data_IF_247041295202
#
_entry.id   IF_247041295202
#
_cell.length_a   1.000
_cell.length_b   1.000
_cell.length_c   1.000
_cell.angle_alpha   90.00
_cell.angle_beta   90.00
_cell.angle_gamma   90.00
#
_symmetry.space_group_name_H-M   'P 1'
#
loop_
_entity.id
_entity.type
_entity.pdbx_description
1 polymer ?
#
# COMPACT_ATOMS: atom_id res chain seq x y z
N UNK A 1 -78.16 -54.93 -17.26
CA UNK A 1 -77.12 -55.85 -18.11
C UNK A 1 -77.17 -55.57 -19.37
N UNK A 2 -76.38 -55.72 -20.32
CA UNK A 2 -74.93 -56.34 -20.15
C UNK A 2 -74.13 -55.89 -21.29
N UNK A 3 -72.60 -55.90 -21.12
CA UNK A 3 -71.76 -55.30 -21.59
C UNK A 3 -71.70 -55.37 -23.18
N UNK A 4 -70.32 -55.00 -23.61
CA UNK A 4 -69.56 -55.01 -24.54
C UNK A 4 -69.59 -54.46 -26.44
N UNK A 5 -68.73 -53.90 -27.16
CA UNK A 5 -67.65 -54.81 -27.27
C UNK A 5 -66.24 -53.54 -27.27
N UNK A 6 -65.22 -54.42 -27.12
CA UNK A 6 -63.92 -53.92 -27.43
C UNK A 6 -63.49 -53.58 -29.06
N UNK A 7 -62.76 -53.29 -29.83
CA UNK A 7 -61.23 -52.80 -29.42
C UNK A 7 -60.72 -51.30 -29.56
N UNK A 8 -59.49 -50.82 -29.32
CA UNK A 8 -57.82 -51.42 -29.90
C UNK A 8 -57.03 -50.80 -28.59
N UNK A 9 -56.28 -51.55 -28.58
CA UNK A 9 -54.74 -51.14 -28.06
C UNK A 9 -53.65 -50.44 -28.78
N UNK A 10 -53.09 -49.68 -27.83
CA UNK A 10 -51.57 -48.78 -28.09
C UNK A 10 -50.35 -48.72 -27.27
N UNK A 11 -49.58 -49.87 -27.30
CA UNK A 11 -48.41 -49.83 -26.90
C UNK A 11 -48.11 -48.42 -26.33
N UNK A 12 -47.61 -48.83 -24.73
CA UNK A 12 -46.95 -47.54 -24.22
C UNK A 12 -45.77 -47.84 -24.90
N UNK A 13 -45.24 -46.09 -24.84
CA UNK A 13 -43.93 -45.62 -24.93
C UNK A 13 -43.46 -44.46 -23.73
N UNK A 14 -42.65 -45.30 -22.64
CA UNK A 14 -41.63 -44.26 -21.72
C UNK A 14 -41.46 -43.13 -22.51
N UNK A 15 -41.77 -42.20 -21.42
CA UNK A 15 -41.08 -40.25 -21.80
C UNK A 15 -39.68 -40.90 -21.68
N UNK A 16 -38.92 -40.15 -23.04
CA UNK A 16 -36.98 -40.26 -23.00
C UNK A 16 -37.15 -38.94 -21.91
N UNK A 17 -36.38 -38.68 -21.55
CA UNK A 17 -35.47 -38.16 -20.79
C UNK A 17 -34.58 -37.22 -21.73
N UNK A 18 -34.80 -35.56 -21.50
CA UNK A 18 -34.09 -35.12 -22.12
C UNK A 18 -32.41 -35.14 -21.32
N UNK A 19 -31.33 -35.52 -22.27
CA UNK A 19 -30.12 -35.17 -21.42
C UNK A 19 -29.63 -33.76 -20.99
N UNK A 20 -29.39 -33.69 -19.91
CA UNK A 20 -29.52 -32.27 -19.19
C UNK A 20 -29.92 -31.16 -17.80
N UNK A 21 -30.20 -32.36 -16.84
CA UNK A 21 -31.17 -31.83 -15.42
C UNK A 21 -29.89 -31.77 -14.46
N UNK A 22 -28.90 -30.76 -14.53
CA UNK A 22 -28.02 -30.89 -13.55
C UNK A 22 -28.92 -30.26 -12.26
N UNK A 23 -28.70 -31.21 -11.30
CA UNK A 23 -29.15 -30.91 -9.96
C UNK A 23 -28.65 -29.39 -9.33
N UNK A 24 -29.56 -28.53 -8.78
CA UNK A 24 -29.30 -27.74 -8.48
C UNK A 24 -28.50 -27.86 -7.38
N UNK A 25 -27.27 -27.29 -7.14
CA UNK A 25 -26.26 -26.66 -6.00
C UNK A 25 -26.76 -25.50 -5.10
N UNK A 26 -26.19 -26.12 -3.74
CA UNK A 26 -27.00 -25.37 -2.31
C UNK A 26 -26.11 -23.79 -3.20
N UNK A 27 -27.00 -22.79 -2.92
CA UNK A 27 -26.66 -21.69 -3.01
C UNK A 27 -25.36 -21.28 -1.59
N UNK A 28 -24.83 -20.18 -1.55
CA UNK A 28 -24.32 -19.96 -0.27
C UNK A 28 -24.96 -18.72 0.32
N UNK A 29 -25.17 -18.69 1.59
CA UNK A 29 -25.98 -17.58 1.69
C UNK A 29 -25.97 -16.19 1.16
N UNK A 30 -27.32 -15.65 1.10
CA UNK A 30 -27.63 -14.41 0.61
C UNK A 30 -26.80 -13.57 1.63
N UNK A 31 -26.11 -12.57 0.77
CA UNK A 31 -25.85 -11.25 1.21
C UNK A 31 -26.94 -10.57 1.49
N UNK A 32 -28.00 -10.22 2.11
CA UNK A 32 -28.47 -9.27 2.27
C UNK A 32 -27.91 -7.60 2.29
N UNK A 33 -27.89 -7.45 0.85
CA UNK A 33 -27.45 -5.89 0.63
C UNK A 33 -28.79 -5.52 1.80
N UNK A 34 -28.62 -4.08 3.45
CA UNK A 34 -28.93 -3.22 2.88
C UNK A 34 -28.60 -1.95 2.48
N UNK A 35 -29.78 -1.76 2.07
CA UNK A 35 -30.21 -0.74 0.70
C UNK A 35 -30.00 0.67 2.07
N UNK A 36 -28.89 1.30 2.25
CA UNK A 36 -28.76 2.39 2.43
C UNK A 36 -27.64 3.05 2.74
N UNK A 37 -26.62 4.09 2.05
CA UNK A 37 -25.95 4.75 1.19
C UNK A 37 -25.02 4.21 0.66
N UNK A 38 -25.20 4.19 -0.58
CA UNK A 38 -24.21 4.11 -1.71
C UNK A 38 -23.68 5.43 -1.57
N UNK A 39 -22.70 5.96 -0.55
CA UNK A 39 -21.70 6.54 -0.56
C UNK A 39 -20.69 5.67 -1.05
N UNK A 40 -19.95 6.16 -2.20
CA UNK A 40 -18.44 5.88 -2.66
C UNK A 40 -17.58 6.50 -1.65
N UNK A 41 -16.69 5.92 -1.14
CA UNK A 41 -15.94 7.11 -0.44
C UNK A 41 -15.13 8.29 -1.52
N UNK A 42 -15.34 9.36 -1.14
CA UNK A 42 -14.95 10.38 -1.68
C UNK A 42 -13.61 10.27 -1.89
N UNK A 43 -13.16 10.26 -3.23
CA UNK A 43 -11.42 9.85 -3.02
C UNK A 43 -10.51 10.53 -2.52
N UNK A 44 -11.00 11.93 -1.68
CA UNK A 44 -9.92 13.11 -1.06
C UNK A 44 -10.22 12.43 0.25
N UNK A 45 -11.28 11.54 0.73
CA UNK A 45 -11.31 11.53 2.48
C UNK A 45 -10.38 10.03 2.46
N UNK A 46 -10.28 8.99 1.33
CA UNK A 46 -9.35 8.02 1.62
C UNK A 46 -7.81 8.60 1.61
N UNK A 47 -7.54 9.31 1.10
CA UNK A 47 -5.99 9.91 1.32
C UNK A 47 -5.67 10.61 2.59
N UNK A 48 -6.81 10.71 3.45
CA UNK A 48 -6.46 11.22 4.68
C UNK A 48 -7.02 9.63 5.92
N UNK A 49 -7.41 8.58 5.30
CA UNK A 49 -7.82 7.29 6.37
C UNK A 49 -6.42 6.98 6.87
N UNK A 50 -6.47 6.34 8.11
CA UNK A 50 -5.42 5.44 7.99
C UNK A 50 -6.40 4.65 9.73
N UNK A 51 -5.20 3.32 9.67
CA UNK A 51 -5.77 1.99 10.63
C UNK A 51 -4.65 2.17 11.40
N UNK A 52 -4.99 1.73 12.74
CA UNK A 52 -3.89 1.45 14.08
C UNK A 52 -4.65 0.21 14.45
N UNK A 53 -3.40 -1.39 13.89
CA UNK A 53 -3.91 -2.75 14.33
C UNK A 53 -2.74 -2.59 15.37
N UNK A 54 -3.30 -2.88 16.58
CA UNK A 54 -2.66 -3.48 17.80
C UNK A 54 -2.91 -4.48 18.41
N UNK A 55 -4.06 -5.72 18.12
CA UNK A 55 -4.40 -7.05 18.63
C UNK A 55 -5.21 -7.70 17.05
N UNK A 56 -5.08 -9.00 17.14
CA UNK A 56 -4.97 -9.57 15.84
C UNK A 56 -6.71 -9.97 15.77
N UNK A 57 -7.56 -8.87 16.20
CA UNK A 57 -9.04 -8.24 15.46
C UNK A 57 -9.41 -6.63 16.00
N UNK A 58 -8.61 -6.14 16.75
CA UNK A 58 -8.59 -4.66 16.97
C UNK A 58 -8.14 -3.74 16.44
N UNK A 59 -9.25 -2.85 15.53
CA UNK A 59 -8.32 -1.88 14.66
C UNK A 59 -8.99 -0.37 15.68
N UNK A 60 -8.19 0.75 15.23
CA UNK A 60 -8.45 1.83 15.44
C UNK A 60 -8.80 2.73 14.25
N UNK A 61 -9.86 3.39 13.39
CA UNK A 61 -9.70 4.08 12.42
C UNK A 61 -9.66 5.71 12.27
N UNK A 62 -8.78 6.10 11.71
CA UNK A 62 -8.63 7.57 12.01
C UNK A 62 -8.95 7.82 10.87
N UNK A 63 -9.28 9.33 10.59
CA UNK A 63 -9.47 10.15 9.71
C UNK A 63 -8.94 11.33 10.07
N UNK A 64 -7.20 11.85 8.99
CA UNK A 64 -6.64 13.24 9.68
C UNK A 64 -7.44 14.05 8.97
N UNK A 65 -7.70 15.50 10.10
CA UNK A 65 -8.24 16.52 9.30
C UNK A 65 -7.30 17.00 8.70
N UNK A 66 -5.86 16.84 7.60
CA UNK A 66 -5.52 17.75 6.40
C UNK A 66 -4.64 16.52 6.37
N UNK A 67 -3.84 16.70 5.25
CA UNK A 67 -2.18 16.13 4.61
C UNK A 67 -1.64 16.02 5.65
N UNK A 68 -1.20 17.43 6.27
CA UNK A 68 0.05 17.77 7.29
C UNK A 68 -0.23 16.43 8.07
N UNK A 69 -1.06 16.74 9.09
CA UNK A 69 -1.63 15.52 10.03
C UNK A 69 -1.69 14.67 9.88
N UNK A 70 -2.17 14.01 8.83
CA UNK A 70 -1.57 12.34 7.80
C UNK A 70 -0.37 12.69 8.26
N UNK A 71 0.62 12.97 7.66
CA UNK A 71 1.88 12.67 7.15
C UNK A 71 2.77 12.95 8.91
N UNK A 72 2.54 13.58 10.00
CA UNK A 72 2.71 13.46 11.10
C UNK A 72 2.39 12.13 11.94
N UNK A 73 1.08 11.91 11.98
CA UNK A 73 0.96 10.57 12.44
C UNK A 73 1.68 9.29 11.87
N UNK A 74 1.34 9.14 10.08
CA UNK A 74 1.72 8.14 9.95
C UNK A 74 3.29 7.78 10.00
N UNK A 75 3.97 9.08 9.78
CA UNK A 75 5.51 9.06 10.18
C UNK A 75 6.15 8.87 11.88
N UNK A 76 5.28 9.40 12.31
CA UNK A 76 5.70 8.90 13.96
C UNK A 76 4.91 7.61 14.61
N UNK A 77 4.66 6.79 13.75
CA UNK A 77 3.67 5.61 14.14
C UNK A 77 5.07 5.38 13.17
N UNK A 78 5.42 5.46 12.15
CA UNK A 78 6.60 4.52 11.88
C UNK A 78 8.06 4.92 12.32
N UNK A 79 7.88 5.63 13.06
CA UNK A 79 9.48 5.95 14.23
C UNK A 79 9.14 5.44 15.11
N UNK A 80 7.90 5.01 15.89
CA UNK A 80 7.68 4.28 17.03
C UNK A 80 7.97 2.66 16.48
N UNK A 81 7.76 2.36 15.57
CA UNK A 81 7.72 1.27 14.86
C UNK A 81 9.21 0.64 14.81
N UNK A 82 10.25 1.65 14.71
CA UNK A 82 11.49 1.45 13.69
C UNK A 82 11.24 1.36 12.70
N UNK A 83 10.60 1.75 11.98
CA UNK A 83 10.33 2.00 10.45
C UNK A 83 11.00 3.40 9.84
N UNK A 84 11.04 3.49 8.71
CA UNK A 84 11.59 4.97 8.44
C UNK A 84 10.38 5.32 7.67
N UNK A 85 10.22 6.54 7.82
CA UNK A 85 9.22 7.75 7.73
C UNK A 85 9.55 8.35 5.96
N UNK A 86 8.22 8.24 5.26
CA UNK A 86 7.76 8.20 3.85
C UNK A 86 6.96 9.19 3.43
N UNK A 87 6.77 9.87 4.03
CA UNK A 87 5.90 11.36 3.58
C UNK A 87 6.42 12.42 2.81
N UNK A 88 6.43 13.16 1.97
CA UNK A 88 6.68 13.91 1.33
C UNK A 88 7.32 15.25 2.41
N UNK A 89 6.16 15.34 3.81
CA UNK A 89 6.58 16.11 4.28
C UNK A 89 8.06 16.35 5.06
N UNK A 90 8.46 14.97 5.72
CA UNK A 90 9.44 14.47 5.92
C UNK A 90 10.66 14.23 5.11
N UNK A 91 10.31 13.96 3.76
CA UNK A 91 11.15 13.72 2.85
C UNK A 91 11.93 15.81 2.75
N UNK A 92 10.88 16.67 2.60
CA UNK A 92 11.12 17.89 2.29
C UNK A 92 11.47 18.59 3.24
N UNK A 93 11.46 18.31 4.57
CA UNK A 93 12.35 18.92 6.06
C UNK A 93 13.24 18.37 5.76
N UNK A 94 13.78 16.83 5.74
CA UNK A 94 15.26 16.49 5.58
C UNK A 94 16.23 16.82 4.31
N UNK A 95 15.48 17.74 3.18
CA UNK A 95 15.95 18.12 1.86
C UNK A 95 16.31 19.82 2.72
N UNK A 96 15.58 20.00 2.94
CA UNK A 96 15.51 22.00 3.73
C UNK A 96 16.49 21.81 4.61
N UNK A 97 17.01 21.07 5.68
CA UNK A 97 17.83 20.55 6.83
C UNK A 97 19.67 20.43 5.98
N UNK A 98 19.06 19.14 5.07
CA UNK A 98 21.10 19.18 4.59
C UNK A 98 21.28 19.87 3.58
N UNK A 99 20.41 20.33 2.76
CA UNK A 99 20.25 22.04 2.20
C UNK A 99 21.41 22.52 3.13
N UNK A 100 20.91 23.46 4.05
CA UNK A 100 21.68 24.34 4.94
C UNK A 100 22.79 23.96 5.39
N UNK A 101 22.60 22.49 5.62
CA UNK A 101 24.27 21.92 6.46
C UNK A 101 25.21 21.92 5.58
N UNK A 102 25.29 21.32 4.12
CA UNK A 102 25.41 21.52 3.00
C UNK A 102 26.27 22.75 2.21
N UNK A 103 25.46 23.30 2.85
CA UNK A 103 25.82 24.93 2.10
C UNK A 103 26.81 25.41 3.35
N UNK A 104 26.44 25.61 4.39
CA UNK A 104 27.63 25.74 5.41
C UNK A 104 29.12 25.27 5.08
N UNK A 105 28.95 23.94 4.77
CA UNK A 105 30.15 23.34 4.81
C UNK A 105 31.32 23.30 3.39
N UNK A 106 30.14 23.91 2.47
CA UNK A 106 30.70 24.59 1.74
C UNK A 106 31.12 25.81 1.41
N UNK A 107 31.21 26.74 2.61
CA UNK A 107 31.77 28.02 2.66
C UNK A 107 33.05 28.72 2.32
N UNK A 108 33.87 27.46 2.78
CA UNK A 108 35.40 27.24 2.30
C UNK A 108 35.81 27.12 0.66
N UNK A 109 35.10 26.86 0.15
CA UNK A 109 35.11 26.46 -0.93
C UNK A 109 34.20 27.69 -2.22
N UNK A 110 34.20 28.90 -1.63
CA UNK A 110 33.19 29.74 -1.90
C UNK A 110 34.15 30.37 -3.34
N UNK A 111 33.43 30.29 -4.47
CA UNK A 111 34.68 30.36 -5.73
C UNK A 111 35.26 29.32 -6.08
N UNK A 112 35.47 28.26 -5.26
CA UNK A 112 36.41 27.38 -5.83
C UNK A 112 35.53 26.50 -7.03
N UNK A 113 36.34 25.94 -7.59
CA UNK A 113 35.70 24.95 -8.80
C UNK A 113 35.49 23.25 -8.10
N UNK A 114 34.50 23.15 -7.99
CA UNK A 114 34.54 21.65 -7.79
C UNK A 114 34.32 20.90 -8.90
N UNK A 115 35.49 19.61 -8.73
CA UNK A 115 35.87 18.83 -9.42
C UNK A 115 34.69 17.79 -9.62
N UNK A 116 34.48 17.07 -11.25
CA UNK A 116 33.11 16.09 -10.94
C UNK A 116 33.60 15.08 -10.39
N UNK A 117 34.77 14.59 -10.43
CA UNK A 117 35.55 13.54 -10.00
C UNK A 117 36.24 13.50 -9.14
N UNK A 118 36.50 12.53 -8.38
CA UNK A 118 37.37 13.12 -7.30
C UNK A 118 38.96 12.90 -7.67
N UNK A 119 39.73 14.22 -7.37
CA UNK A 119 41.43 13.84 -7.56
C UNK A 119 41.60 12.60 -7.54
N UNK A 120 42.84 12.13 -7.91
CA UNK A 120 43.65 10.81 -7.42
C UNK A 120 44.11 10.93 -6.62
N UNK A 121 44.24 10.27 -4.97
CA UNK A 121 44.96 9.88 -4.22
C UNK A 121 46.86 10.01 -4.63
N UNK A 122 47.55 10.61 -4.03
CA UNK A 122 48.74 10.48 -4.49
C UNK A 122 49.36 9.42 -3.66
N UNK A 123 50.89 8.84 -3.95
CA UNK A 123 51.00 8.27 -3.57
C UNK A 123 52.16 8.57 -2.15
N UNK A 124 51.85 7.53 -1.08
CA UNK A 124 52.19 8.49 0.24
C UNK A 124 53.99 8.26 0.05
N UNK A 125 54.30 9.33 0.94
CA UNK A 125 55.83 9.47 1.10
C UNK A 125 56.81 8.26 1.33
N UNK A 126 57.67 9.08 0.60
CA UNK A 126 58.53 7.76 1.22
C UNK A 126 59.52 7.41 2.70
N UNK A 127 58.74 8.99 2.83
CA UNK A 127 59.51 8.88 4.29
C UNK A 127 58.47 9.99 5.22
N UNK A 128 58.85 9.84 6.74
CA UNK A 128 57.82 11.15 7.31
C UNK A 128 58.49 11.45 8.11
N UNK A 129 59.88 12.23 7.77
CA UNK A 129 60.57 13.18 7.88
C UNK A 129 59.61 14.60 8.07
N UNK A 130 58.90 15.08 8.72
CA UNK A 130 58.37 16.26 8.53
C UNK A 130 58.97 17.52 9.13
N UNK A 131 58.81 18.40 8.14
CA UNK A 131 59.39 19.94 8.18
C UNK A 131 59.15 20.72 9.79
N UNK A 132 58.28 20.10 10.10
CA UNK A 132 57.27 20.92 10.83
C UNK A 132 57.17 19.75 12.10
N UNK A 133 57.11 20.48 13.18
CA UNK A 133 56.68 19.59 14.36
C UNK A 133 54.60 20.26 14.38
N UNK A 134 54.15 18.98 15.01
CA UNK A 134 53.41 19.35 15.61
C UNK A 134 52.51 19.39 16.67
N UNK A 135 51.50 20.60 17.05
CA UNK A 135 51.67 21.49 18.39
C UNK A 135 50.54 20.69 19.04
#
# INVERSE_FOLDING_TARGET
MGGGPRPQGRLHRPPQIPPGASLPSPSPPAVRRQSGLSSSPCPEVLELAFSILYDSNCQLNFIAPDKHEYCIWTDGLNALLGKDMLSDLTRNDLDTLLSMEIKLRLLDLENIQIPDAPPPIPKEPSNYDFVYDCN
#
